data_IF_977368032802
#
_entry.id   IF_977368032802
#
_cell.length_a   1.000
_cell.length_b   1.000
_cell.length_c   1.000
_cell.angle_alpha   90.00
_cell.angle_beta   90.00
_cell.angle_gamma   90.00
#
_symmetry.space_group_name_H-M   'P 1'
#
loop_
_entity.id
_entity.type
_entity.pdbx_description
1 polymer ?
#
# COMPACT_ATOMS: atom_id res chain seq x y z
N UNK A 1 12.46 -0.49 -6.30
CA UNK A 1 11.95 -2.21 -5.17
C UNK A 1 11.10 -1.85 -4.66
N UNK A 2 9.84 -2.65 -4.37
CA UNK A 2 8.93 -2.41 -3.50
C UNK A 2 9.23 -3.83 -2.51
N UNK A 3 8.89 -4.08 -1.34
CA UNK A 3 9.06 -5.24 -0.10
C UNK A 3 8.08 -5.62 0.74
N UNK A 4 7.96 -6.47 1.13
CA UNK A 4 7.15 -6.51 2.60
C UNK A 4 7.26 -7.19 3.79
N UNK A 5 8.65 -6.64 4.25
CA UNK A 5 9.70 -6.81 5.19
C UNK A 5 9.42 -6.18 6.70
N UNK A 6 9.35 -6.17 7.78
CA UNK A 6 9.66 -6.09 9.15
C UNK A 6 11.34 -5.74 9.58
N UNK A 7 12.05 -5.42 8.74
CA UNK A 7 13.22 -5.29 8.92
C UNK A 7 14.08 -4.07 7.76
N UNK A 8 15.06 -3.90 8.39
CA UNK A 8 15.86 -2.46 7.38
C UNK A 8 16.41 -3.16 6.12
N UNK A 9 17.07 -4.29 6.33
CA UNK A 9 17.99 -4.97 5.54
C UNK A 9 17.50 -4.90 3.67
N UNK A 10 16.66 -4.97 3.21
CA UNK A 10 16.46 -4.28 1.90
C UNK A 10 16.56 -3.08 1.54
N UNK A 11 16.34 -1.87 2.21
CA UNK A 11 16.96 -1.12 2.54
C UNK A 11 18.02 -0.93 2.43
N UNK A 12 18.85 -1.40 3.43
CA UNK A 12 20.48 -0.81 3.51
C UNK A 12 20.68 -1.42 2.47
N UNK A 13 20.51 -2.66 2.00
CA UNK A 13 20.98 -3.55 0.70
C UNK A 13 20.82 -2.44 -0.80
N UNK A 14 19.49 -2.02 -0.72
CA UNK A 14 18.98 -1.27 -1.85
C UNK A 14 20.46 0.10 -2.17
N UNK A 15 20.50 1.08 -0.40
CA UNK A 15 21.56 2.01 -0.39
C UNK A 15 22.80 1.53 -0.73
N UNK A 16 23.30 0.08 -0.30
CA UNK A 16 24.67 0.01 -0.80
C UNK A 16 24.89 -0.35 -2.32
N UNK A 17 23.86 -0.52 -3.15
CA UNK A 17 23.94 -0.88 -4.38
C UNK A 17 23.76 0.29 -5.57
N UNK A 18 23.39 1.48 -4.69
CA UNK A 18 22.98 2.77 -5.46
C UNK A 18 21.40 2.46 -6.02
N UNK A 19 20.75 1.70 -5.71
CA UNK A 19 19.37 1.13 -6.05
C UNK A 19 18.10 2.13 -5.20
N UNK A 20 17.40 2.71 -6.12
CA UNK A 20 16.08 2.51 -5.49
C UNK A 20 15.09 1.96 -4.50
N UNK A 21 14.11 2.41 -3.82
CA UNK A 21 13.49 1.60 -3.48
C UNK A 21 11.89 2.54 -2.58
N UNK A 22 11.28 1.84 -2.35
CA UNK A 22 9.70 2.59 -1.59
C UNK A 22 9.95 1.73 -0.61
N UNK A 23 10.14 2.76 1.13
CA UNK A 23 10.08 2.18 1.88
C UNK A 23 8.57 1.62 2.49
N UNK A 24 8.70 0.82 3.74
CA UNK A 24 7.69 -0.05 4.26
C UNK A 24 7.74 -0.27 5.48
N UNK A 25 6.16 0.07 6.26
CA UNK A 25 6.27 0.63 7.62
C UNK A 25 6.34 1.86 7.71
N UNK A 26 7.42 2.27 7.39
CA UNK A 26 7.88 3.80 8.28
C UNK A 26 8.97 4.65 7.63
N UNK A 27 9.50 5.80 7.54
CA UNK A 27 10.39 6.19 7.35
C UNK A 27 11.59 5.71 7.26
N UNK A 28 12.47 5.26 6.42
CA UNK A 28 13.46 4.37 6.73
C UNK A 28 14.72 5.23 5.49
N UNK A 29 14.37 6.51 5.74
CA UNK A 29 15.73 7.90 5.13
C UNK A 29 17.06 7.78 6.25
N UNK A 30 16.87 7.57 7.63
CA UNK A 30 18.14 7.44 8.33
C UNK A 30 18.92 5.86 8.17
N UNK A 31 17.95 5.32 7.62
CA UNK A 31 18.64 3.87 6.98
C UNK A 31 19.31 3.76 5.38
N UNK A 32 18.47 4.12 4.54
CA UNK A 32 18.46 4.78 3.51
C UNK A 32 18.52 6.18 2.92
N UNK A 33 19.35 6.76 3.24
CA UNK A 33 19.05 8.16 2.54
C UNK A 33 18.79 8.63 1.15
N UNK A 34 19.59 7.85 0.33
CA UNK A 34 19.64 7.99 -0.90
C UNK A 34 18.83 7.33 -1.97
N UNK A 35 18.11 6.24 -1.14
CA UNK A 35 17.53 4.54 -2.16
C UNK A 35 16.32 5.09 -1.54
N UNK A 36 15.77 6.07 -0.66
CA UNK A 36 14.31 5.83 -0.35
C UNK A 36 13.71 6.77 -1.40
N UNK A 37 12.60 6.52 -2.03
CA UNK A 37 11.86 7.42 -3.32
C UNK A 37 10.77 8.15 -2.47
N UNK A 38 9.75 6.77 -1.25
CA UNK A 38 8.54 7.31 -0.77
C UNK A 38 8.77 6.02 0.07
N UNK A 39 7.77 6.45 1.21
CA UNK A 39 7.58 5.65 2.37
C UNK A 39 5.73 5.46 2.09
N UNK A 40 5.71 4.04 2.50
CA UNK A 40 4.36 3.84 3.00
C UNK A 40 4.37 3.09 4.29
N UNK A 41 3.75 4.49 4.86
CA UNK A 41 3.46 4.17 6.72
C UNK A 41 2.01 4.02 7.19
N UNK A 42 2.43 2.86 8.43
CA UNK A 42 1.23 2.64 8.61
C UNK A 42 1.45 3.35 10.28
N UNK A 43 -0.07 3.73 10.31
CA UNK A 43 -0.14 4.80 11.42
C UNK A 43 -1.72 4.42 12.75
N UNK A 44 -1.15 3.22 13.61
CA UNK A 44 -1.82 2.82 14.35
C UNK A 44 -2.42 3.56 15.44
N UNK A 45 -1.70 4.45 15.75
CA UNK A 45 -1.82 5.56 16.89
C UNK A 45 -3.29 5.63 17.08
N UNK A 46 -3.83 6.14 16.68
CA UNK A 46 -5.36 6.93 16.45
C UNK A 46 -6.54 5.68 16.91
N UNK A 47 -6.03 4.47 16.00
CA UNK A 47 -6.82 3.69 16.13
C UNK A 47 -6.62 2.58 17.35
N UNK A 48 -5.46 2.60 17.84
CA UNK A 48 -5.20 1.89 19.21
C UNK A 48 -5.79 3.01 20.07
N UNK A 49 -5.51 4.18 20.13
CA UNK A 49 -6.03 5.08 21.33
C UNK A 49 -7.68 4.89 21.18
N UNK A 50 -8.23 4.93 20.55
CA UNK A 50 -10.28 4.97 20.14
C UNK A 50 -10.14 3.28 20.87
N UNK A 51 -9.55 2.34 20.70
CA UNK A 51 -9.90 1.17 20.90
C UNK A 51 -9.51 1.00 22.59
N UNK A 52 -8.56 1.43 22.82
CA UNK A 52 -8.50 1.48 24.06
C UNK A 52 -9.40 2.53 25.24
N UNK A 53 -9.56 3.66 24.62
CA UNK A 53 -10.75 4.56 24.90
C UNK A 53 -12.77 3.55 25.08
N UNK A 54 -12.63 2.65 24.55
CA UNK A 54 -13.99 2.60 24.02
C UNK A 54 -13.84 0.97 25.35
N UNK A 55 -12.58 0.33 25.67
CA UNK A 55 -12.63 -0.58 26.63
C UNK A 55 -12.23 0.09 27.97
N UNK A 56 -12.00 1.56 28.22
CA UNK A 56 -12.23 2.15 29.25
C UNK A 56 -13.72 2.91 29.88
N UNK A 57 -14.25 3.06 28.69
CA UNK A 57 -15.38 3.49 28.36
C UNK A 57 -16.73 2.71 28.60
N UNK A 58 -16.49 0.92 28.49
CA UNK A 58 -17.03 0.03 28.61
C UNK A 58 -18.15 -0.14 27.25
N UNK A 59 -17.39 0.56 26.07
CA UNK A 59 -18.14 0.98 25.24
C UNK A 59 -17.62 -0.56 23.80
N UNK A 60 -16.45 -0.65 24.22
CA UNK A 60 -15.69 -1.99 23.37
C UNK A 60 -17.04 -2.92 22.87
N UNK A 61 -16.50 -3.31 21.52
CA UNK A 61 -17.63 -4.76 20.60
C UNK A 61 -16.16 -4.81 19.78
N UNK A 62 -16.17 -5.98 19.89
CA UNK A 62 -15.71 -6.73 18.80
C UNK A 62 -15.87 -6.43 17.06
N UNK A 63 -14.56 -6.09 16.21
CA UNK A 63 -15.13 -5.59 14.82
C UNK A 63 -14.24 -5.77 14.01
N UNK A 64 -14.44 -6.24 12.99
CA UNK A 64 -14.07 -6.49 11.62
C UNK A 64 -12.87 -5.07 11.28
N UNK A 65 -11.81 -4.87 11.47
CA UNK A 65 -11.57 -3.58 10.92
C UNK A 65 -10.52 -3.71 9.57
N UNK A 66 -10.85 -3.18 8.47
CA UNK A 66 -9.78 -2.43 7.78
C UNK A 66 -9.69 -1.18 7.04
N UNK A 67 -8.39 -0.76 7.51
CA UNK A 67 -8.15 1.09 7.42
C UNK A 67 -6.96 1.41 6.56
N UNK A 68 -7.27 1.90 5.59
CA UNK A 68 -6.41 2.55 4.59
C UNK A 68 -6.06 4.00 4.60
N UNK A 69 -5.76 4.64 3.49
CA UNK A 69 -5.65 5.99 3.38
C UNK A 69 -6.81 7.14 3.97
N UNK A 70 -7.70 6.73 3.55
CA UNK A 70 -9.39 7.41 4.10
C UNK A 70 -9.81 7.52 5.56
N UNK A 71 -9.31 6.19 6.32
CA UNK A 71 -9.34 6.09 7.30
C UNK A 71 -7.64 6.47 8.43
N UNK A 72 -6.59 7.25 7.47
CA UNK A 72 -5.61 7.60 8.20
C UNK A 72 -5.18 6.80 8.49
N UNK A 73 -5.07 5.56 8.41
CA UNK A 73 -4.00 4.34 8.99
C UNK A 73 -3.15 3.88 8.16
N UNK A 74 -2.76 4.45 6.99
CA UNK A 74 -1.94 4.16 5.72
C UNK A 74 -1.72 5.37 5.30
N UNK A 75 -0.17 6.03 5.00
CA UNK A 75 0.11 7.16 4.58
C UNK A 75 1.31 7.02 3.75
N UNK A 76 1.54 7.43 2.43
CA UNK A 76 2.33 7.31 1.27
C UNK A 76 2.94 9.12 1.51
N UNK A 77 4.66 9.05 1.37
CA UNK A 77 5.31 10.67 2.33
C UNK A 77 6.71 10.31 2.24
N UNK A 78 6.82 11.06 2.94
CA UNK A 78 8.33 11.07 3.20
C UNK A 78 9.28 10.65 2.02
N UNK A 79 8.80 11.68 1.03
CA UNK A 79 9.90 11.45 -0.23
C UNK A 79 11.17 11.42 0.16
N UNK A 80 12.38 10.45 -0.64
CA UNK A 80 13.52 11.04 -0.40
C UNK A 80 14.11 12.32 -1.64
N UNK A 81 15.39 12.70 -1.01
CA UNK A 81 15.89 13.93 -1.71
C UNK A 81 15.93 14.12 -2.70
N UNK A 82 16.10 13.09 -3.80
CA UNK A 82 16.33 12.77 -4.91
C UNK A 82 14.93 12.85 -6.30
N UNK A 83 13.70 12.73 -5.34
CA UNK A 83 13.09 12.82 -5.78
C UNK A 83 12.03 14.09 -6.61
N UNK A 84 11.91 14.53 -7.65
CA UNK A 84 11.42 15.93 -8.58
C UNK A 84 10.32 16.15 -7.71
N UNK A 85 10.10 17.40 -7.35
CA UNK A 85 8.72 17.79 -6.67
C UNK A 85 7.30 17.57 -7.86
N UNK A 86 7.18 17.62 -8.99
CA UNK A 86 6.39 16.93 -9.71
C UNK A 86 6.25 16.09 -9.46
N UNK A 87 6.67 15.02 -9.17
CA UNK A 87 6.21 13.33 -9.15
C UNK A 87 6.03 13.05 -7.43
N UNK A 88 6.51 14.17 -6.70
CA UNK A 88 5.77 14.11 -5.21
C UNK A 88 4.27 14.18 -5.30
N UNK A 89 3.74 15.62 -6.09
CA UNK A 89 2.90 15.64 -6.60
C UNK A 89 2.04 15.36 -7.03
N UNK A 90 2.11 14.37 -8.14
CA UNK A 90 0.94 13.21 -8.41
C UNK A 90 0.96 12.49 -7.50
N UNK A 91 2.36 11.84 -6.85
CA UNK A 91 1.99 10.74 -6.00
C UNK A 91 0.95 11.32 -5.14
N UNK A 92 1.05 12.68 -4.39
CA UNK A 92 0.00 12.92 -3.15
C UNK A 92 -1.37 12.94 -3.82
N UNK A 93 -1.60 13.17 -5.33
CA UNK A 93 -2.70 13.55 -5.50
C UNK A 93 -3.70 12.16 -5.69
N UNK A 94 -2.17 11.20 -6.23
CA UNK A 94 -3.18 9.59 -6.15
C UNK A 94 -3.50 9.21 -5.32
N UNK A 95 -2.87 9.27 -3.78
CA UNK A 95 -3.28 9.43 -2.55
C UNK A 95 -4.77 9.91 -2.30
N UNK A 96 -4.70 11.27 -2.21
CA UNK A 96 -5.89 11.67 -1.99
C UNK A 96 -7.23 11.30 -2.62
N UNK A 97 -7.13 10.90 -4.24
CA UNK A 97 -8.10 10.15 -4.99
C UNK A 97 -8.59 8.82 -4.62
N UNK A 98 -7.32 8.10 -4.20
CA UNK A 98 -7.34 6.92 -3.57
C UNK A 98 -8.20 6.95 -1.56
N UNK A 99 -7.98 8.03 -0.85
CA UNK A 99 -8.69 8.53 -0.13
C UNK A 99 -10.53 8.95 -0.58
N UNK A 100 -10.30 9.68 -1.91
CA UNK A 100 -12.02 9.81 -2.21
C UNK A 100 -12.84 8.82 -2.54
N UNK A 101 -12.45 7.66 -2.72
CA UNK A 101 -12.38 6.08 -3.57
C UNK A 101 -12.85 6.60 -4.80
N UNK A 102 -12.14 7.74 -5.57
CA UNK A 102 -12.02 8.27 -7.20
C UNK A 102 -11.12 7.11 -7.67
N UNK A 103 -9.62 6.38 -6.91
CA UNK A 103 -9.14 6.10 -7.74
C UNK A 103 -8.75 4.47 -6.72
N UNK A 104 -9.34 3.31 -7.48
CA UNK A 104 -9.07 2.45 -6.50
C UNK A 104 -8.83 1.06 -7.54
N UNK A 105 -7.57 0.75 -6.93
CA UNK A 105 -6.15 -0.29 -6.98
C UNK A 105 -6.57 -1.44 -8.21
N UNK A 106 -7.89 -1.85 -7.45
CA UNK A 106 -8.57 -3.22 -8.33
C UNK A 106 -9.87 -3.05 -8.60
N UNK A 107 -9.79 -1.88 -9.92
CA UNK A 107 -10.82 -1.55 -10.34
C UNK A 107 -10.28 -1.66 -12.20
N UNK A 108 -11.17 -2.18 -12.75
CA UNK A 108 -10.62 -2.31 -14.55
C UNK A 108 -11.40 -1.44 -14.96
N UNK A 109 -11.04 -0.40 -15.81
CA UNK A 109 -11.29 0.09 -16.75
C UNK A 109 -12.04 -0.19 -17.86
N UNK A 110 -12.03 0.37 -18.67
CA UNK A 110 -12.60 0.27 -20.23
C UNK A 110 -12.37 -1.44 -20.81
N UNK A 111 -11.44 -1.82 -20.39
CA UNK A 111 -10.97 -3.32 -20.72
C UNK A 111 -10.12 -4.06 -19.24
N UNK A 112 -10.52 -5.47 -19.46
CA UNK A 112 -10.73 -6.76 -18.54
C UNK A 112 -9.44 -6.14 -17.69
N UNK A 113 -9.09 -6.71 -16.58
CA UNK A 113 -7.86 -7.25 -15.91
C UNK A 113 -7.97 -8.57 -16.11
N UNK A 114 -6.64 -9.11 -16.24
CA UNK A 114 -6.03 -10.41 -16.19
C UNK A 114 -5.26 -10.85 -15.38
N UNK A 115 -5.27 -12.32 -15.29
CA UNK A 115 -4.00 -12.74 -13.98
C UNK A 115 -2.83 -13.22 -15.69
N UNK A 116 -1.65 -13.43 -14.73
CA UNK A 116 -0.73 -13.74 -15.76
C UNK A 116 -0.46 -15.38 -15.84
N UNK A 117 -1.40 -15.69 -16.11
CA UNK A 117 -2.11 -17.02 -17.34
C UNK A 117 -2.96 -16.79 -18.11
N UNK A 118 -3.39 -15.35 -18.20
CA UNK A 118 -4.48 -15.03 -19.58
C UNK A 118 -5.81 -15.05 -18.72
N UNK A 119 -6.10 -15.62 -17.66
CA UNK A 119 -7.60 -15.57 -17.43
C UNK A 119 -7.80 -14.22 -17.21
N UNK A 120 -9.60 -14.02 -17.20
CA UNK A 120 -9.92 -12.58 -16.33
C UNK A 120 -9.83 -12.58 -15.29
N UNK A 121 -9.80 -11.47 -14.63
CA UNK A 121 -9.55 -11.50 -13.09
C UNK A 121 -10.81 -10.29 -12.66
N UNK A 122 -10.66 -9.65 -13.10
CA UNK A 122 -11.55 -8.52 -12.83
C UNK A 122 -12.25 -7.79 -14.76
N UNK A 123 -13.62 -8.13 -14.25
CA UNK A 123 -13.85 -7.93 -15.76
C UNK A 123 -14.08 -6.31 -15.83
N UNK A 124 -14.32 -5.49 -17.03
CA UNK A 124 -14.48 -4.42 -17.22
C UNK A 124 -15.44 -3.73 -16.54
N UNK A 125 -15.35 -2.50 -16.42
CA UNK A 125 -16.39 -2.03 -15.50
C UNK A 125 -16.62 -1.89 -14.16
N UNK A 126 -15.82 -3.33 -13.75
CA UNK A 126 -15.83 -4.07 -12.23
C UNK A 126 -14.63 -3.64 -11.66
N UNK A 127 -15.31 -3.82 -9.66
CA UNK A 127 -13.86 -3.60 -9.28
C UNK A 127 -14.20 -4.75 -8.24
N UNK A 128 -12.93 -4.99 -7.58
CA UNK A 128 -13.33 -6.21 -6.24
C UNK A 128 -13.72 -5.43 -5.44
N UNK A 129 -14.73 -6.45 -4.58
CA UNK A 129 -15.19 -6.45 -2.92
C UNK A 129 -14.26 -6.10 -2.03
N UNK A 130 -13.80 -6.11 -1.40
CA UNK A 130 -13.49 -6.22 -0.10
C UNK A 130 -13.00 -7.85 0.57
N UNK A 131 -13.95 -8.52 0.38
CA UNK A 131 -13.73 -10.16 0.65
C UNK A 131 -13.39 -10.91 -0.59
N UNK A 132 -13.51 -10.39 -1.66
CA UNK A 132 -12.60 -10.86 -2.62
C UNK A 132 -11.24 -10.70 -2.77
N UNK A 133 -10.61 -9.62 -2.49
CA UNK A 133 -9.58 -8.61 -2.34
C UNK A 133 -8.71 -9.46 -1.43
N UNK A 134 -9.32 -10.07 0.20
CA UNK A 134 -9.10 -11.11 1.00
C UNK A 134 -8.37 -12.25 0.73
N UNK A 135 -9.55 -12.46 -0.43
CA UNK A 135 -9.09 -13.95 -0.73
C UNK A 135 -8.63 -14.07 -2.03
N UNK A 136 -8.24 -12.98 -2.75
CA UNK A 136 -6.94 -12.34 -3.65
C UNK A 136 -6.17 -14.06 -4.00
N UNK A 137 -5.74 -14.66 -4.71
CA UNK A 137 -5.48 -15.93 -4.96
C UNK A 137 -4.45 -15.67 -6.09
N UNK A 138 -4.23 -14.88 -6.90
CA UNK A 138 -3.90 -14.74 -8.37
C UNK A 138 -2.78 -13.70 -8.64
N UNK A 139 -2.02 -13.29 -9.69
CA UNK A 139 -1.20 -12.14 -9.62
C UNK A 139 -1.81 -11.80 -11.37
N UNK A 140 -1.46 -10.41 -11.52
CA UNK A 140 -2.16 -9.94 -12.37
C UNK A 140 -0.97 -9.86 -13.37
N UNK A 141 -1.48 -9.71 -15.01
CA UNK A 141 -0.22 -9.74 -16.29
C UNK A 141 0.81 -8.97 -15.89
N UNK A 142 1.72 -9.54 -16.57
CA UNK A 142 3.01 -9.12 -16.46
C UNK A 142 3.81 -9.20 -15.30
N UNK A 143 3.24 -10.04 -14.10
CA UNK A 143 3.73 -10.35 -13.08
C UNK A 143 4.46 -11.98 -13.11
N UNK A 144 6.06 -12.24 -13.17
CA UNK A 144 6.50 -13.06 -12.96
C UNK A 144 6.22 -14.14 -12.24
N UNK A 145 5.91 -15.37 -12.08
CA UNK A 145 5.77 -16.10 -11.04
C UNK A 145 4.79 -17.02 -10.83
N UNK A 146 4.38 -18.14 -10.51
CA UNK A 146 3.18 -19.01 -9.80
C UNK A 146 3.36 -18.77 -8.62
N UNK A 147 1.57 -18.80 -7.99
CA UNK A 147 0.92 -19.54 -6.89
C UNK A 147 1.16 -20.61 -6.44
N UNK A 148 1.61 -20.98 -5.58
CA UNK A 148 2.05 -22.20 -4.90
C UNK A 148 0.24 -22.57 -4.32
N UNK A 149 -0.07 -23.50 -4.90
CA UNK A 149 -1.41 -24.23 -4.42
C UNK A 149 -1.04 -24.87 -2.95
#
# INVERSE_FOLDING_TARGET
IAFHTGSTAVMKAAQDRGRWAVAYHSDMRQVAPDAQLVAVTHRWGDYDTRRARAVLDGTWKSEDTWGGVKEGMVRVGDFGTKVPEAVRQEVLARQQDIAAGRLQPFAAGAQDVRDNEGHVAIAKGSALTDGQLLQMNWLAEGVQGRIAR
#
